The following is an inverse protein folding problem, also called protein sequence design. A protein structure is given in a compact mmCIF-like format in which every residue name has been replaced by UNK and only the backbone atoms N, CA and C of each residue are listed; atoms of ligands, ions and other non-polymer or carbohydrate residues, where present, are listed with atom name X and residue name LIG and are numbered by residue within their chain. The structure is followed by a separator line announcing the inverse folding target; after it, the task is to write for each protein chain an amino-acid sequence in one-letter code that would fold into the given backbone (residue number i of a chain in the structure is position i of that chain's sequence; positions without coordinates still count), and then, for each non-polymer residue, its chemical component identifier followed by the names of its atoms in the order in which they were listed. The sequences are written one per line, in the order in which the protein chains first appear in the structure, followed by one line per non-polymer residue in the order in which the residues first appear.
data_IF_815707889610
#
_entry.id   IF_815707889610
#
_cell.length_a   1.000
_cell.length_b   1.000
_cell.length_c   1.000
_cell.angle_alpha   90.00
_cell.angle_beta   90.00
_cell.angle_gamma   90.00
#
_symmetry.space_group_name_H-M   'P 1'
#
loop_
_entity.id
_entity.type
_entity.pdbx_description
1 polymer ?
#
# COMPACT_ATOMS: atom_id res chain seq x y z
N UNK A 1 19.80 10.78 -29.90
CA UNK A 1 18.58 10.33 -29.86
C UNK A 1 17.38 10.67 -29.87
N UNK A 2 16.42 11.36 -30.59
CA UNK A 2 15.46 11.69 -29.56
C UNK A 2 14.49 10.03 -29.33
N UNK A 3 13.86 10.59 -27.99
CA UNK A 3 13.16 9.73 -27.27
C UNK A 3 12.02 9.35 -27.54
N UNK A 4 11.69 7.86 -27.35
CA UNK A 4 10.41 7.21 -28.11
C UNK A 4 9.04 7.86 -27.33
N UNK A 5 8.14 7.59 -28.05
CA UNK A 5 6.53 8.34 -26.95
C UNK A 5 6.77 7.57 -25.76
N UNK A 6 7.06 5.90 -25.90
CA UNK A 6 7.17 5.46 -24.33
C UNK A 6 8.09 6.24 -23.69
N UNK A 7 9.36 6.24 -23.72
CA UNK A 7 10.70 7.10 -22.48
C UNK A 7 9.70 8.37 -22.55
N UNK A 8 9.55 8.96 -23.46
CA UNK A 8 9.39 10.44 -22.92
C UNK A 8 8.23 10.24 -21.89
N UNK A 9 6.58 9.76 -22.08
CA UNK A 9 5.86 9.31 -21.16
C UNK A 9 6.04 8.74 -19.76
N UNK A 10 7.10 7.65 -19.87
CA UNK A 10 6.99 6.86 -18.88
C UNK A 10 8.09 7.95 -17.43
N UNK A 11 9.26 8.86 -17.87
CA UNK A 11 9.90 9.77 -17.20
C UNK A 11 8.84 10.59 -16.29
N UNK A 12 7.75 10.64 -16.64
CA UNK A 12 6.66 11.70 -15.96
C UNK A 12 6.50 11.45 -14.43
N UNK A 13 6.39 11.79 -13.62
CA UNK A 13 6.19 11.65 -12.20
C UNK A 13 4.95 11.56 -12.06
N UNK A 14 4.00 10.86 -11.77
CA UNK A 14 2.49 11.43 -11.76
C UNK A 14 1.97 11.32 -10.28
N UNK A 15 2.69 10.93 -9.40
CA UNK A 15 2.44 10.88 -8.04
C UNK A 15 1.50 11.50 -7.16
N UNK A 16 1.73 12.87 -7.34
CA UNK A 16 0.94 14.27 -6.53
C UNK A 16 -0.51 13.79 -7.36
N UNK A 17 -0.81 13.60 -8.54
CA UNK A 17 -1.82 13.02 -9.04
C UNK A 17 -2.76 11.83 -9.30
N UNK A 18 -2.25 10.82 -8.56
CA UNK A 18 -2.94 9.68 -7.87
C UNK A 18 -3.54 9.57 -6.78
N UNK A 19 -5.12 9.31 -6.88
CA UNK A 19 -5.72 8.75 -6.02
C UNK A 19 -5.71 7.50 -5.35
N UNK A 20 -5.56 7.00 -4.29
CA UNK A 20 -5.68 5.81 -4.06
C UNK A 20 -7.28 5.56 -3.18
N UNK A 21 -8.00 4.07 -3.66
CA UNK A 21 -9.27 3.97 -3.15
C UNK A 21 -9.56 2.52 -3.69
N UNK A 22 -9.73 1.49 -2.09
CA UNK A 22 -9.72 0.35 -2.09
C UNK A 22 -8.59 -1.09 -2.69
N UNK A 23 -7.48 -0.45 -2.42
CA UNK A 23 -6.17 -0.95 -2.80
C UNK A 23 -5.75 -0.51 -4.26
N UNK A 24 -6.44 0.31 -4.93
CA UNK A 24 -5.85 0.42 -6.42
C UNK A 24 -5.52 1.79 -6.34
N UNK A 25 -5.13 2.06 -7.27
CA UNK A 25 -4.54 3.74 -7.31
C UNK A 25 -4.98 4.36 -8.69
N UNK A 26 -5.79 5.33 -8.72
CA UNK A 26 -6.39 5.87 -10.14
C UNK A 26 -5.23 7.51 -10.27
N UNK A 27 -5.03 7.30 -11.70
CA UNK A 27 -4.38 8.58 -11.88
C UNK A 27 -5.57 9.42 -12.27
N UNK A 28 -5.20 10.51 -12.60
CA UNK A 28 -6.71 11.59 -12.89
C UNK A 28 -6.84 11.71 -14.00
N UNK A 29 -7.62 11.33 -14.85
CA UNK A 29 -7.84 11.29 -15.81
C UNK A 29 -7.17 12.42 -17.11
N UNK A 30 -7.91 13.55 -16.65
CA UNK A 30 -7.84 15.11 -17.02
C UNK A 30 -6.43 15.37 -16.90
N UNK A 31 -5.60 15.18 -15.77
CA UNK A 31 -4.21 15.31 -15.58
C UNK A 31 -3.52 14.34 -16.73
N UNK A 32 -3.91 13.07 -16.95
CA UNK A 32 -3.23 12.06 -18.01
C UNK A 32 -3.61 12.48 -19.29
N UNK A 33 -4.43 12.98 -19.66
CA UNK A 33 -5.22 13.69 -21.28
C UNK A 33 -4.04 14.80 -20.91
N UNK A 34 -4.47 15.76 -20.31
CA UNK A 34 -3.69 16.94 -20.63
C UNK A 34 -1.89 16.96 -21.04
N UNK A 35 -1.19 16.01 -19.85
CA UNK A 35 -0.02 15.69 -19.79
C UNK A 35 0.82 15.23 -21.41
N UNK A 36 -0.41 14.19 -21.95
CA UNK A 36 -0.25 13.59 -22.94
C UNK A 36 -0.50 14.86 -24.25
N UNK A 37 -1.25 15.50 -24.35
CA UNK A 37 -1.84 16.44 -25.52
C UNK A 37 -0.97 17.46 -25.24
N UNK A 38 0.19 17.77 -24.19
CA UNK A 38 1.00 18.92 -24.16
C UNK A 38 2.32 18.19 -24.83
N UNK A 39 2.63 17.06 -25.09
CA UNK A 39 3.78 16.48 -25.52
C UNK A 39 3.02 16.29 -27.02
N UNK A 40 2.43 15.08 -27.18
CA UNK A 40 1.64 14.86 -28.18
C UNK A 40 0.36 15.34 -28.82
N UNK A 41 0.12 16.57 -29.37
CA UNK A 41 -0.74 17.46 -29.82
C UNK A 41 -1.68 16.32 -30.60
N UNK A 42 -1.29 15.84 -31.34
CA UNK A 42 -1.81 15.11 -32.79
C UNK A 42 -2.58 13.46 -32.32
N UNK A 43 -2.27 13.40 -30.52
CA UNK A 43 -2.67 11.95 -29.96
C UNK A 43 -4.24 12.51 -30.34
N UNK A 44 -4.97 11.40 -30.06
CA UNK A 44 -6.29 10.93 -30.34
C UNK A 44 -6.66 9.42 -29.44
N UNK A 45 -8.29 9.71 -29.13
CA UNK A 45 -8.81 8.81 -28.03
C UNK A 45 -10.10 7.81 -29.17
N UNK A 46 -10.54 6.76 -29.07
CA UNK A 46 -11.30 6.63 -29.43
C UNK A 46 -12.08 5.37 -28.23
N UNK A 47 -13.38 5.39 -28.34
CA UNK A 47 -14.73 4.69 -27.69
C UNK A 47 -15.05 3.73 -28.87
N UNK A 48 -14.72 2.27 -28.49
CA UNK A 48 -15.53 1.44 -29.63
C UNK A 48 -17.23 1.43 -29.32
N UNK A 49 -17.82 1.02 -30.12
CA UNK A 49 -19.17 1.04 -30.14
C UNK A 49 -19.37 -0.87 -30.85
N UNK A 50 -20.64 -1.20 -30.35
CA UNK A 50 -21.33 -2.46 -31.17
C UNK A 50 -21.67 -2.02 -32.34
N UNK A 51 -21.93 -3.27 -33.28
CA UNK A 51 -22.79 -2.79 -34.60
C UNK A 51 -24.14 -2.04 -34.07
N UNK A 52 -24.88 -2.19 -33.29
CA UNK A 52 -25.66 -1.31 -32.76
C UNK A 52 -25.78 0.17 -32.18
N UNK A 53 -24.65 0.43 -32.21
CA UNK A 53 -24.40 1.80 -31.74
C UNK A 53 -23.86 1.53 -30.48
N UNK A 54 -23.76 0.31 -29.66
CA UNK A 54 -23.64 0.71 -27.92
C UNK A 54 -21.94 0.70 -27.54
N UNK A 55 -21.91 1.82 -26.51
CA UNK A 55 -20.22 1.88 -26.07
C UNK A 55 -19.89 0.94 -25.18
N UNK A 56 -20.93 -0.31 -24.87
CA UNK A 56 -20.38 -1.20 -23.63
C UNK A 56 -20.64 -2.59 -24.25
N UNK A 57 -19.96 -3.45 -24.04
CA UNK A 57 -20.31 -4.69 -24.41
C UNK A 57 -20.62 -5.96 -23.72
N UNK A 58 -20.77 -7.26 -24.08
CA UNK A 58 -21.71 -8.15 -22.62
C UNK A 58 -21.47 -9.23 -23.11
N UNK A 59 -21.53 -10.09 -22.35
CA UNK A 59 -21.27 -11.66 -22.45
C UNK A 59 -22.76 -12.48 -22.01
N UNK A 60 -24.15 -11.40 -21.92
CA UNK A 60 -25.20 -11.75 -21.19
C UNK A 60 -25.85 -11.77 -19.82
N UNK A 61 -24.23 -11.60 -19.06
CA UNK A 61 -24.21 -11.65 -17.97
C UNK A 61 -23.43 -9.98 -17.17
N UNK A 62 -22.60 -9.71 -17.62
CA UNK A 62 -21.75 -8.66 -17.20
C UNK A 62 -21.16 -8.36 -18.74
N UNK A 63 -20.67 -6.63 -18.14
CA UNK A 63 -20.32 -6.09 -18.83
C UNK A 63 -18.70 -5.16 -19.23
N UNK A 64 -18.32 -4.81 -20.28
CA UNK A 64 -17.24 -3.90 -20.25
C UNK A 64 -17.08 -3.10 -21.05
N UNK A 65 -16.04 -1.86 -21.38
CA UNK A 65 -16.26 -1.34 -22.32
C UNK A 65 -14.52 -1.49 -23.31
N UNK A 66 -14.47 -0.78 -24.42
CA UNK A 66 -13.15 -1.14 -25.50
C UNK A 66 -13.12 0.15 -25.68
N UNK A 67 -11.84 0.78 -25.37
CA UNK A 67 -11.06 2.36 -25.66
C UNK A 67 -9.84 1.58 -26.17
N UNK A 68 -9.30 2.95 -27.32
CA UNK A 68 -7.90 2.94 -27.44
C UNK A 68 -7.61 4.58 -27.84
N UNK A 69 -6.46 4.58 -27.19
CA UNK A 69 -5.54 5.69 -27.50
C UNK A 69 -4.85 5.72 -28.47
N UNK A 70 -4.55 6.39 -29.43
CA UNK A 70 -3.70 6.63 -30.73
C UNK A 70 -2.68 7.87 -30.32
N UNK A 71 -0.87 7.33 -30.10
CA UNK A 71 0.50 8.36 -30.22
C UNK A 71 0.81 8.15 -31.72
N UNK A 72 1.37 9.38 -32.24
CA UNK A 72 2.16 8.91 -33.09
C UNK A 72 1.96 7.78 -34.02
N UNK A 73 1.00 7.68 -34.59
CA UNK A 73 0.63 6.59 -35.45
C UNK A 73 0.37 5.22 -34.89
N UNK A 74 0.53 4.81 -33.99
CA UNK A 74 0.39 3.60 -32.91
C UNK A 74 -0.99 3.90 -31.93
N UNK A 75 -1.66 2.78 -32.26
CA UNK A 75 -2.99 2.43 -30.73
C UNK A 75 -2.76 1.26 -29.98
N UNK A 76 -3.03 1.43 -28.85
CA UNK A 76 -3.09 0.82 -27.79
C UNK A 76 -4.77 1.07 -27.23
N UNK A 77 -5.16 -0.05 -27.39
CA UNK A 77 -6.42 -0.64 -26.90
C UNK A 77 -6.62 -1.36 -25.68
N UNK A 78 -7.50 -0.94 -24.87
CA UNK A 78 -7.67 -1.26 -23.09
C UNK A 78 -9.21 -1.65 -23.17
N UNK A 79 -8.90 -3.20 -22.79
CA UNK A 79 -10.78 -3.62 -22.31
C UNK A 79 -10.93 -3.79 -20.69
N UNK A 80 -12.07 -2.86 -20.00
CA UNK A 80 -12.06 -2.62 -19.07
C UNK A 80 -13.35 -3.57 -18.12
N UNK A 81 -13.67 -4.43 -17.72
CA UNK A 81 -15.13 -4.63 -16.99
C UNK A 81 -15.37 -3.66 -16.54
N UNK A 82 -16.94 -3.33 -16.61
CA UNK A 82 -17.81 -2.62 -15.54
C UNK A 82 -17.71 -2.92 -13.94
N UNK A 83 -17.29 -1.70 -13.09
CA UNK A 83 -17.29 -2.51 -11.89
C UNK A 83 -17.87 -1.64 -10.65
N UNK A 84 -18.46 -2.20 -9.70
CA UNK A 84 -19.01 -1.61 -8.41
C UNK A 84 -17.80 -0.96 -7.75
N UNK A 85 -18.00 -0.60 -6.18
CA UNK A 85 -16.74 0.32 -5.68
C UNK A 85 -16.18 -0.61 -5.09
N UNK A 86 -16.46 -2.23 -5.11
CA UNK A 86 -15.41 -3.09 -4.80
C UNK A 86 -14.72 -3.78 -5.15
N UNK A 87 -14.74 -3.45 -7.16
CA UNK A 87 -14.03 -3.85 -8.28
C UNK A 87 -14.80 -5.16 -8.35
N UNK A 88 -15.57 -5.41 -8.25
CA UNK A 88 -16.39 -6.77 -8.39
C UNK A 88 -17.22 -6.29 -10.50
N UNK A 89 -17.17 -6.80 -11.22
CA UNK A 89 -18.23 -6.81 -12.34
C UNK A 89 -19.90 -6.76 -11.94
N UNK A 90 -20.15 -5.33 -12.25
CA UNK A 90 -21.49 -5.36 -12.22
C UNK A 90 -22.41 -6.27 -13.52
N UNK A 91 -23.19 -6.77 -13.12
CA UNK A 91 -24.45 -7.56 -13.57
C UNK A 91 -25.25 -6.80 -14.69
N UNK A 92 -25.21 -7.52 -15.91
CA UNK A 92 -25.96 -6.49 -17.12
C UNK A 92 -26.88 -6.20 -16.46
N UNK A 93 -28.09 -6.10 -15.84
CA UNK A 93 -29.22 -5.80 -15.58
C UNK A 93 -29.22 -4.45 -14.61
N UNK A 94 -28.17 -4.12 -13.74
CA UNK A 94 -27.77 -3.28 -13.27
C UNK A 94 -26.56 -2.20 -13.32
N UNK A 95 -26.43 -2.25 -14.63
CA UNK A 95 -25.09 -0.92 -14.68
C UNK A 95 -26.02 0.10 -15.24
N UNK A 96 -25.60 1.32 -15.04
CA UNK A 96 -25.83 2.41 -15.48
C UNK A 96 -25.11 2.94 -16.36
N UNK A 97 -25.84 4.39 -17.22
CA UNK A 97 -24.94 5.25 -17.90
C UNK A 97 -23.53 5.42 -17.27
N UNK A 98 -24.02 6.02 -15.74
CA UNK A 98 -22.85 6.46 -15.01
C UNK A 98 -21.73 5.70 -14.79
N UNK A 99 -21.75 4.18 -14.75
CA UNK A 99 -20.86 3.14 -14.53
C UNK A 99 -20.03 2.96 -16.10
N UNK A 100 -20.89 2.97 -17.01
CA UNK A 100 -20.37 2.73 -18.35
C UNK A 100 -19.25 3.84 -18.40
N UNK A 101 -19.71 5.13 -18.27
CA UNK A 101 -18.65 6.28 -18.42
C UNK A 101 -17.57 6.48 -17.69
N UNK A 102 -17.99 5.95 -16.26
CA UNK A 102 -17.03 6.38 -15.43
C UNK A 102 -16.23 4.93 -15.71
N UNK A 103 -16.18 3.77 -16.45
CA UNK A 103 -15.43 2.66 -16.91
C UNK A 103 -14.21 3.13 -18.03
N UNK A 104 -15.36 4.14 -19.25
CA UNK A 104 -14.55 4.41 -20.03
C UNK A 104 -12.99 5.68 -19.88
N UNK A 105 -13.59 6.47 -18.86
CA UNK A 105 -12.80 7.38 -18.25
C UNK A 105 -11.40 6.33 -17.42
N UNK A 106 -11.43 5.30 -17.19
CA UNK A 106 -10.80 4.29 -16.26
C UNK A 106 -9.78 3.55 -17.32
N UNK A 107 -11.00 3.00 -18.19
CA UNK A 107 -9.97 2.37 -19.65
C UNK A 107 -9.12 3.05 -20.60
N UNK A 108 -9.93 4.81 -20.77
CA UNK A 108 -8.98 5.37 -21.98
C UNK A 108 -7.58 5.87 -20.89
N UNK A 109 -7.77 5.81 -19.70
CA UNK A 109 -6.20 6.27 -18.60
C UNK A 109 -5.01 4.85 -18.98
N UNK A 110 -5.94 3.44 -18.74
CA UNK A 110 -4.96 2.37 -18.57
C UNK A 110 -4.80 2.44 -20.29
N UNK A 111 -5.38 2.47 -21.34
CA UNK A 111 -4.83 2.69 -22.69
C UNK A 111 -3.70 3.52 -22.77
N UNK A 112 -3.86 5.15 -22.50
CA UNK A 112 -2.64 5.85 -22.37
C UNK A 112 -1.51 5.31 -21.35
N UNK A 113 -1.84 4.82 -20.24
CA UNK A 113 -0.42 4.19 -19.48
C UNK A 113 0.21 3.03 -20.39
N UNK A 114 -0.54 2.39 -21.14
CA UNK A 114 0.61 1.33 -22.43
C UNK A 114 1.60 2.01 -22.99
N UNK A 115 1.32 3.27 -23.38
CA UNK A 115 1.99 4.34 -23.70
C UNK A 115 3.37 5.09 -23.08
N UNK A 116 3.24 4.45 -21.52
CA UNK A 116 4.23 4.80 -20.61
C UNK A 116 3.83 5.79 -19.41
N UNK A 117 2.70 6.68 -19.78
CA UNK A 117 2.40 7.52 -18.68
C UNK A 117 2.17 6.71 -17.58
N UNK A 118 2.42 6.92 -16.56
CA UNK A 118 2.10 6.24 -15.37
C UNK A 118 2.00 4.70 -15.20
N UNK A 119 2.50 4.23 -15.84
CA UNK A 119 2.40 2.69 -16.08
C UNK A 119 2.85 2.09 -14.66
N UNK A 120 3.93 2.29 -14.60
CA UNK A 120 4.30 1.84 -12.99
C UNK A 120 2.70 1.93 -11.63
N UNK A 121 1.99 2.31 -12.07
CA UNK A 121 0.91 2.70 -11.00
C UNK A 121 0.08 0.98 -10.98
N UNK A 122 0.30 0.35 -12.28
CA UNK A 122 -0.74 -0.85 -12.45
C UNK A 122 -0.12 -2.13 -12.21
N UNK A 123 1.51 -1.66 -11.71
CA UNK A 123 1.78 -2.58 -11.18
C UNK A 123 1.57 -3.88 -10.14
N UNK A 124 1.50 -4.81 -10.36
CA UNK A 124 0.51 -5.56 -9.25
C UNK A 124 -0.56 -5.79 -9.57
N UNK A 125 -1.63 -4.74 -10.02
CA UNK A 125 -3.23 -4.94 -10.16
C UNK A 125 -3.93 -6.41 -10.89
N UNK A 126 -2.55 -6.75 -11.52
CA UNK A 126 -3.49 -8.23 -12.82
C UNK A 126 -3.20 -9.21 -11.32
N UNK A 127 -2.96 -9.56 -10.15
CA UNK A 127 -2.42 -10.35 -9.16
C UNK A 127 -3.87 -10.56 -8.65
N UNK A 128 -4.64 -11.38 -8.69
CA UNK A 128 -5.87 -12.13 -8.11
C UNK A 128 -5.89 -10.89 -6.71
N UNK A 129 -7.00 -10.80 -6.01
CA UNK A 129 -6.93 -10.14 -5.21
C UNK A 129 -6.93 -11.19 -4.12
N UNK A 130 -5.51 -11.32 -3.45
CA UNK A 130 -5.53 -12.23 -2.25
C UNK A 130 -6.54 -11.67 -1.33
N UNK A 131 -7.63 -12.38 -1.04
CA UNK A 131 -8.23 -11.85 -0.15
C UNK A 131 -7.48 -11.71 1.07
N UNK A 132 -7.51 -10.25 1.45
CA UNK A 132 -6.28 -10.10 2.27
C UNK A 132 -7.11 -10.46 3.59
N UNK A 133 -7.00 -11.81 4.14
CA UNK A 133 -7.45 -12.47 4.89
C UNK A 133 -7.31 -11.88 6.18
N UNK A 134 -8.28 -10.79 6.95
CA UNK A 134 -8.03 -10.63 8.14
C UNK A 134 -8.20 -11.58 9.22
N UNK A 135 -7.52 -10.61 10.00
CA UNK A 135 -7.37 -11.36 11.63
C UNK A 135 -8.36 -12.44 12.44
N UNK A 136 -9.00 -13.41 12.24
CA UNK A 136 -9.99 -13.57 13.17
C UNK A 136 -10.36 -12.41 14.81
N UNK A 137 -11.31 -12.22 15.09
CA UNK A 137 -11.35 -12.08 16.19
C UNK A 137 -10.68 -12.37 17.87
N UNK A 138 -10.64 -13.77 17.30
CA UNK A 138 -9.79 -14.19 18.40
C UNK A 138 -8.43 -13.91 18.33
N UNK A 139 -8.01 -13.77 16.97
CA UNK A 139 -6.51 -13.00 17.23
C UNK A 139 -6.28 -12.12 17.22
N UNK A 140 -6.99 -11.19 16.79
CA UNK A 140 -6.79 -9.55 17.36
C UNK A 140 -7.20 -9.51 18.93
N UNK A 141 -7.84 -10.19 19.37
CA UNK A 141 -8.25 -10.57 20.77
C UNK A 141 -6.25 -10.55 21.59
N UNK A 142 -6.30 -12.00 21.16
CA UNK A 142 -4.77 -12.61 21.33
C UNK A 142 -3.65 -10.74 21.58
N UNK A 143 -3.18 -10.52 19.95
CA UNK A 143 -2.63 -9.19 20.03
C UNK A 143 -2.86 -8.32 21.04
N UNK A 144 -3.91 -7.82 21.18
CA UNK A 144 -4.75 -6.64 22.16
C UNK A 144 -4.38 -7.11 23.43
N UNK A 145 -4.04 -8.55 23.73
CA UNK A 145 -3.66 -8.61 25.66
C UNK A 145 -2.02 -8.69 25.30
N UNK A 146 -1.33 -9.24 24.15
CA UNK A 146 0.19 -8.94 24.17
C UNK A 146 0.81 -7.40 24.19
N UNK A 147 0.09 -6.46 23.66
CA UNK A 147 0.31 -5.20 23.60
C UNK A 147 -0.21 -4.38 24.85
N UNK A 148 -1.24 -5.40 25.88
CA UNK A 148 -0.99 -4.83 27.47
C UNK A 148 -0.55 -5.13 28.56
N UNK A 149 0.35 -5.92 27.59
CA UNK A 149 2.04 -6.73 29.03
C UNK A 149 3.10 -5.44 28.77
N UNK A 150 2.88 -4.46 28.02
CA UNK A 150 3.97 -3.48 27.83
C UNK A 150 3.73 -1.86 29.14
N UNK A 151 4.91 -1.44 28.84
CA UNK A 151 4.53 -0.23 30.16
C UNK A 151 3.59 0.77 29.52
N UNK A 152 3.41 0.71 28.07
CA UNK A 152 2.10 2.26 28.12
C UNK A 152 1.35 1.85 26.80
N UNK A 153 0.71 0.52 27.55
CA UNK A 153 0.01 -0.12 26.15
C UNK A 153 -1.20 1.01 25.56
N UNK A 154 -1.72 1.62 26.28
CA UNK A 154 -2.91 2.62 25.15
C UNK A 154 -1.92 3.40 24.05
N UNK A 155 -0.97 4.10 24.76
CA UNK A 155 0.00 4.62 23.49
C UNK A 155 0.24 4.05 22.50
N UNK A 156 0.87 2.45 22.60
CA UNK A 156 1.24 1.59 21.90
C UNK A 156 0.31 1.28 20.71
N UNK A 157 -0.89 0.74 21.15
CA UNK A 157 -2.19 0.11 20.69
C UNK A 157 -2.41 1.47 19.99
N UNK A 158 -2.62 2.78 20.61
CA UNK A 158 -3.01 3.91 19.37
C UNK A 158 -1.61 4.39 18.17
N UNK A 159 -0.54 4.13 18.63
CA UNK A 159 0.57 3.97 17.53
C UNK A 159 0.28 2.98 16.35
N UNK A 160 -0.02 1.78 16.76
CA UNK A 160 -0.11 0.59 15.98
C UNK A 160 -1.39 0.96 14.82
N UNK A 161 -2.26 1.57 15.64
CA UNK A 161 -3.47 1.63 14.83
C UNK A 161 -3.47 2.73 14.04
N UNK A 162 -2.97 4.18 14.07
CA UNK A 162 -2.16 5.31 13.05
C UNK A 162 -1.40 4.15 11.96
N UNK A 163 -0.80 3.62 12.51
CA UNK A 163 0.44 2.94 11.71
C UNK A 163 0.19 2.24 10.69
N UNK A 164 -1.18 1.26 10.81
CA UNK A 164 -1.60 0.46 9.46
C UNK A 164 -2.63 0.97 9.58
N UNK A 165 -3.12 2.29 9.75
CA UNK A 165 -4.43 2.74 9.21
C UNK A 165 -5.90 2.32 9.24
N UNK A 166 -6.37 1.46 10.76
CA UNK A 166 -7.11 0.96 10.70
C UNK A 166 -7.71 1.66 12.63
N UNK A 167 -9.20 0.97 12.34
CA UNK A 167 -9.73 1.70 13.19
C UNK A 167 -9.71 0.38 14.77
N UNK A 168 -9.55 -0.64 14.40
CA UNK A 168 -9.29 -1.50 15.14
C UNK A 168 -8.58 -3.09 14.40
N UNK A 169 -7.77 -3.69 15.90
CA UNK A 169 -7.22 -4.80 15.57
C UNK A 169 -7.88 -5.81 14.18
N UNK A 170 -9.30 -6.04 14.59
CA UNK A 170 -10.25 -6.67 13.95
C UNK A 170 -10.17 -6.19 12.36
N UNK A 171 -9.43 -5.26 11.74
CA UNK A 171 -9.76 -4.94 10.67
C UNK A 171 -7.66 -5.23 9.83
N UNK A 172 -7.02 -5.25 10.78
CA UNK A 172 -5.34 -6.17 10.43
C UNK A 172 -5.32 -7.41 9.42
N UNK A 173 -4.73 -7.51 8.64
CA UNK A 173 -4.03 -8.46 7.99
C UNK A 173 -3.51 -9.73 8.45
N UNK A 174 -3.66 -11.25 8.32
CA UNK A 174 -2.45 -12.07 8.80
C UNK A 174 -0.79 -11.45 8.88
N UNK A 175 -0.71 -10.92 7.34
CA UNK A 175 0.44 -10.30 7.42
C UNK A 175 1.06 -9.01 8.44
N UNK A 176 0.24 -8.06 8.49
CA UNK A 176 0.40 -7.09 9.34
C UNK A 176 0.27 -7.72 10.93
N UNK A 177 -0.57 -8.56 11.33
CA UNK A 177 -0.42 -9.21 12.67
C UNK A 177 1.25 -9.69 12.97
N UNK A 178 1.64 -10.50 11.89
CA UNK A 178 2.76 -11.06 11.81
C UNK A 178 4.11 -10.12 12.14
N UNK A 179 4.07 -9.05 11.42
CA UNK A 179 4.73 -7.78 11.79
C UNK A 179 4.51 -6.88 12.51
N UNK A 180 3.23 -6.95 13.41
CA UNK A 180 3.25 -6.54 14.70
C UNK A 180 4.20 -7.12 15.66
N UNK A 181 3.99 -8.25 15.84
CA UNK A 181 4.30 -9.36 16.84
C UNK A 181 5.69 -9.81 16.41
N UNK A 182 6.71 -9.63 15.72
CA UNK A 182 8.02 -9.84 15.02
C UNK A 182 8.54 -8.11 16.05
N UNK A 183 7.75 -7.35 15.67
CA UNK A 183 8.24 -5.96 16.22
C UNK A 183 7.93 -5.59 17.98
N UNK A 184 7.34 -6.23 17.98
CA UNK A 184 7.00 -6.24 19.83
C UNK A 184 7.78 -7.16 20.61
N UNK A 185 8.05 -8.72 19.65
CA UNK A 185 9.32 -9.46 20.18
C UNK A 185 10.64 -9.04 20.30
N UNK A 186 10.93 -8.17 18.95
CA UNK A 186 12.15 -6.82 18.92
C UNK A 186 12.65 -6.12 20.27
N UNK A 187 11.31 -5.45 20.33
CA UNK A 187 11.23 -4.69 21.59
C UNK A 187 11.42 -5.47 22.92
N UNK A 188 10.76 -6.62 23.53
CA UNK A 188 10.98 -7.28 24.67
C UNK A 188 12.66 -8.12 24.68
N UNK A 189 13.27 -8.02 23.41
CA UNK A 189 14.48 -9.01 23.55
C UNK A 189 15.37 -7.60 23.72
N UNK A 190 15.15 -6.64 23.42
CA UNK A 190 15.94 -5.17 23.41
C UNK A 190 15.85 -4.66 25.12
N UNK A 191 14.59 -4.50 25.34
CA UNK A 191 14.49 -4.43 27.22
C UNK A 191 15.10 -5.26 27.97
N UNK A 192 15.09 -6.65 27.44
CA UNK A 192 16.09 -7.54 28.34
C UNK A 192 17.16 -7.55 28.26
N UNK A 193 17.93 -7.47 26.70
CA UNK A 193 19.25 -7.00 27.15
C UNK A 193 19.75 -5.66 27.66
N UNK A 194 19.15 -4.75 27.79
CA UNK A 194 19.44 -3.12 28.43
C UNK A 194 19.26 -3.71 30.04
N UNK A 195 18.56 -4.55 30.86
CA UNK A 195 18.33 -4.17 31.80
C UNK A 195 19.26 -5.47 32.13
N UNK A 196 19.89 -6.74 31.72
CA UNK A 196 21.26 -7.42 31.97
C UNK A 196 22.10 -6.47 31.58
N UNK A 197 22.58 -5.18 31.28
CA UNK A 197 23.75 -4.70 30.92
C UNK A 197 23.78 -3.41 32.27
N UNK A 198 22.49 -3.36 32.93
CA UNK A 198 22.46 -2.46 33.95
C UNK A 198 22.92 -3.30 34.95
N UNK A 199 22.60 -4.56 35.25
CA UNK A 199 22.85 -5.78 36.31
C UNK A 199 24.05 -5.81 36.43
N UNK A 200 24.79 -5.85 35.05
CA UNK A 200 26.38 -5.77 35.37
C UNK A 200 27.04 -5.15 35.98
N UNK A 201 26.82 -3.49 34.97
CA UNK A 201 27.41 -2.88 35.97
C UNK A 201 27.04 -1.94 37.39
N UNK A 202 25.51 -2.70 38.01
CA UNK A 202 25.60 -2.66 39.42
C UNK A 202 26.27 -3.29 40.12
N UNK A 203 27.09 -4.42 39.67
CA UNK A 203 27.42 -5.98 40.41
C UNK A 203 29.04 -5.20 40.26
N UNK A 204 29.18 -5.02 38.90
CA UNK A 204 30.69 -3.78 38.80
C UNK A 204 31.10 -3.19 40.16
N UNK A 205 30.19 -2.10 39.38
CA UNK A 205 30.20 -1.00 40.83
C UNK A 205 30.23 -1.61 42.45
N UNK A 206 29.58 -2.63 42.73
CA UNK A 206 29.37 -3.12 44.28
C UNK A 206 30.92 -3.72 44.52
N UNK A 207 30.99 -4.67 43.93
CA UNK A 207 32.61 -5.14 43.51
C UNK A 207 33.78 -4.30 44.31
N UNK A 208 33.64 -3.42 43.23
CA UNK A 208 35.04 -2.11 43.32
C UNK A 208 34.91 -1.31 44.80
N UNK A 209 33.47 -0.74 45.22
CA UNK A 209 33.26 -0.47 46.29
C UNK A 209 33.97 -1.44 47.74
N UNK A 210 33.33 -2.39 47.65
CA UNK A 210 33.92 -3.35 48.48
C UNK A 210 35.81 -3.74 48.35
N UNK A 211 36.16 -3.77 47.33
CA UNK A 211 37.59 -3.94 47.21
C UNK A 211 38.41 -2.77 47.54
N UNK A 212 37.66 -1.53 47.62
CA UNK A 212 38.37 -0.74 48.58
C UNK A 212 38.52 -0.58 50.39
N UNK A 213 37.55 -0.81 50.45
CA UNK A 213 37.04 -1.02 51.85
C UNK A 213 38.61 -2.03 52.38
N UNK A 214 38.51 -3.51 51.86
CA UNK A 214 39.48 -4.32 52.77
C UNK A 214 41.45 -3.59 52.42
N UNK A 215 41.59 -2.80 51.49
CA UNK A 215 42.72 -2.07 51.65
C UNK A 215 43.57 -1.17 53.05
N UNK A 216 42.36 -0.49 52.94
CA UNK A 216 42.28 0.45 54.23
C UNK A 216 43.05 -0.17 55.46
N UNK A 217 42.21 -0.96 55.69
CA UNK A 217 42.55 -1.84 57.04
C UNK A 217 43.79 -2.47 57.35
N UNK A 218 44.67 -2.66 56.12
CA UNK A 218 45.77 -3.25 56.48
C UNK A 218 47.07 -2.77 56.95
N UNK A 219 47.01 -1.27 56.96
CA UNK A 219 48.06 -0.03 56.87
C UNK A 219 47.94 0.04 58.72
N UNK A 220 47.69 -0.12 59.23
CA UNK A 220 47.54 0.53 61.08
C UNK A 220 47.98 -0.74 62.05
N UNK A 221 49.16 -1.90 61.61
CA UNK A 221 50.11 -2.47 62.83
C UNK A 221 51.22 -2.88 62.51
N UNK A 222 52.07 -1.86 62.91
CA UNK A 222 53.56 -2.26 63.38
C UNK A 222 54.31 -1.05 64.69
N UNK A 223 54.83 -1.52 65.58
CA UNK A 223 55.03 -1.20 66.96
C UNK A 223 56.07 -0.02 66.73
#
# INVERSE_FOLDING_TARGET
MEKSVFETLFEINVNDHVEKKNGLSYLSWPYAWAEMKKRFPAANYKVYETESGCIYFTDGKTCWVKTGVEIAGLEHIEYLPIMDYKNKSISLEHITSFDVNKSIQRSLTKALARHGLGLYLYAGEDFPEIEIEKISAKDAKILQNVVRNFDEPDKLYATLLKKYNVSSFKELTVKQRVEILDGLNGLRARAASGRNSEFDKQEKAQSDANGSEQHDKAFDRQP
#
